data_IF_601619573522
#
_entry.id   IF_601619573522
#
_cell.length_a   1.000
_cell.length_b   1.000
_cell.length_c   1.000
_cell.angle_alpha   90.00
_cell.angle_beta   90.00
_cell.angle_gamma   90.00
#
_symmetry.space_group_name_H-M   'P 1'
#
loop_
_entity.id
_entity.type
_entity.pdbx_description
1 polymer ?
#
# COMPACT_ATOMS: atom_id res chain seq x y z
N UNK A 1 3.57 6.51 -11.62
CA UNK A 1 2.78 7.04 -10.57
C UNK A 1 1.55 6.10 -11.26
N UNK A 2 0.90 5.11 -10.97
CA UNK A 2 -0.14 4.98 -11.47
C UNK A 2 -1.56 4.59 -10.61
N UNK A 3 -2.60 4.91 -10.94
CA UNK A 3 -3.56 5.69 -9.57
C UNK A 3 -4.08 4.20 -9.18
N UNK A 4 -3.91 4.10 -8.29
CA UNK A 4 -4.39 2.55 -7.90
C UNK A 4 -5.66 2.17 -6.71
N UNK A 5 -6.41 1.13 -6.80
CA UNK A 5 -7.21 1.22 -6.20
C UNK A 5 -7.09 1.50 -4.29
N UNK A 6 -6.04 1.23 -3.90
CA UNK A 6 -5.75 1.69 -3.03
C UNK A 6 -5.05 2.52 -2.75
N UNK A 7 -5.21 3.84 -3.78
CA UNK A 7 -4.27 4.84 -3.14
C UNK A 7 -4.98 5.87 -2.51
N UNK A 8 -6.28 5.84 -2.45
CA UNK A 8 -7.25 6.58 -1.25
C UNK A 8 -7.48 5.83 -0.17
N UNK A 9 -6.88 4.75 0.08
CA UNK A 9 -7.06 3.92 1.61
C UNK A 9 -5.92 4.07 2.02
N UNK A 10 -4.98 4.48 1.57
CA UNK A 10 -3.64 4.93 1.99
C UNK A 10 -3.46 6.14 2.57
N UNK A 11 -3.63 6.38 3.56
CA UNK A 11 -3.14 8.16 4.27
C UNK A 11 -2.08 8.66 3.79
N UNK A 12 -1.86 9.17 2.97
CA UNK A 12 -0.99 9.68 2.51
C UNK A 12 -0.58 10.91 3.19
N UNK A 13 -1.42 11.57 4.16
CA UNK A 13 -1.27 13.23 4.79
C UNK A 13 -0.36 12.50 6.14
N UNK A 14 -0.69 11.54 6.30
CA UNK A 14 0.46 11.04 7.72
C UNK A 14 2.18 10.66 7.31
N UNK A 15 1.52 10.69 5.77
CA UNK A 15 3.35 9.71 5.26
C UNK A 15 3.88 11.78 5.72
N UNK A 16 2.96 12.46 4.33
CA UNK A 16 3.72 13.36 4.58
C UNK A 16 4.25 14.52 5.71
N UNK A 17 3.01 13.92 6.72
CA UNK A 17 3.29 15.00 8.01
C UNK A 17 4.45 14.34 8.88
N UNK A 18 4.81 12.91 8.34
CA UNK A 18 6.10 12.26 9.68
C UNK A 18 7.49 13.01 8.77
N UNK A 19 7.25 12.68 7.09
CA UNK A 19 8.51 13.12 6.51
C UNK A 19 8.67 14.27 6.97
N UNK A 20 7.59 16.02 6.67
CA UNK A 20 8.02 16.77 7.25
C UNK A 20 8.87 17.21 8.73
N UNK A 21 8.17 16.68 9.57
CA UNK A 21 9.28 16.82 10.86
C UNK A 21 10.87 15.47 10.90
N UNK A 22 11.25 15.24 9.66
CA UNK A 22 12.24 14.56 9.52
C UNK A 22 13.41 15.85 8.90
N UNK A 23 12.61 16.91 8.38
CA UNK A 23 13.56 18.25 7.80
C UNK A 23 13.99 17.42 6.25
N UNK A 24 13.98 16.10 5.54
CA UNK A 24 14.63 15.10 4.79
C UNK A 24 14.95 15.97 3.69
N UNK A 25 15.42 15.77 2.72
CA UNK A 25 15.73 16.28 1.94
C UNK A 25 14.74 16.05 0.56
N UNK A 26 14.12 16.60 -0.24
CA UNK A 26 13.28 16.47 -1.54
C UNK A 26 13.93 15.06 -1.86
N UNK A 27 15.32 14.64 -2.06
CA UNK A 27 15.36 13.53 -2.80
C UNK A 27 14.87 12.53 -1.81
N UNK A 28 15.94 12.05 -0.19
CA UNK A 28 15.45 11.03 0.63
C UNK A 28 13.94 11.03 0.29
N UNK A 29 13.23 12.45 0.54
CA UNK A 29 11.95 12.40 0.55
C UNK A 29 10.92 11.24 -0.30
N UNK A 30 11.59 11.55 -1.90
CA UNK A 30 10.94 10.72 -2.48
C UNK A 30 11.57 9.50 -2.39
N UNK A 31 12.89 9.20 -2.50
CA UNK A 31 13.23 7.71 -2.10
C UNK A 31 11.71 6.93 -1.20
N UNK A 32 11.89 7.93 -0.13
CA UNK A 32 11.28 6.97 0.86
C UNK A 32 9.60 6.46 0.43
N UNK A 33 8.90 7.74 -0.46
CA UNK A 33 7.56 7.64 -0.95
C UNK A 33 8.18 6.19 -1.94
N UNK A 34 8.91 6.39 -3.32
CA UNK A 34 9.12 4.99 -3.88
C UNK A 34 8.83 3.78 -2.76
N UNK A 35 10.33 3.56 -1.76
CA UNK A 35 9.96 2.48 -1.28
C UNK A 35 8.79 2.35 -0.69
N UNK A 36 8.47 2.97 0.25
CA UNK A 36 6.67 3.05 0.80
C UNK A 36 5.35 2.81 -0.34
N UNK A 37 5.61 3.15 -1.24
CA UNK A 37 5.37 2.85 -1.94
C UNK A 37 4.93 1.26 -3.01
N UNK A 38 6.17 0.75 -3.25
CA UNK A 38 6.66 -0.51 -3.87
C UNK A 38 6.34 -1.58 -2.58
N UNK A 39 6.34 -1.04 -1.39
CA UNK A 39 6.50 -2.14 -0.32
C UNK A 39 4.76 -2.36 0.13
N UNK A 40 4.38 -0.60 -0.11
CA UNK A 40 2.98 -1.28 -0.16
C UNK A 40 2.25 -2.26 -1.35
N UNK A 41 2.41 -1.81 -2.34
CA UNK A 41 1.99 -2.61 -3.42
C UNK A 41 2.40 -4.35 -3.43
N UNK A 42 3.31 -4.63 -2.68
CA UNK A 42 3.68 -5.58 -2.42
C UNK A 42 2.99 -6.60 -1.84
N UNK A 43 2.97 -5.76 -0.86
CA UNK A 43 2.02 -6.64 0.45
C UNK A 43 0.58 -6.07 0.16
N UNK A 44 -0.49 -5.21 -0.30
CA UNK A 44 -1.78 -5.09 -1.18
C UNK A 44 -2.20 -6.60 -1.81
N UNK A 45 -1.02 -6.71 -2.78
CA UNK A 45 -0.89 -7.99 -3.76
C UNK A 45 -0.74 -9.14 -2.94
N UNK A 46 0.15 -9.35 -1.75
CA UNK A 46 0.08 -10.09 -1.19
C UNK A 46 -1.02 -11.06 -0.19
N UNK A 47 -1.64 -9.88 0.69
CA UNK A 47 -2.87 -10.15 1.01
C UNK A 47 -4.08 -10.58 0.20
N UNK A 48 -4.14 -9.88 -0.92
CA UNK A 48 -4.89 -10.43 -1.80
C UNK A 48 -4.89 -11.59 -2.43
N UNK A 49 -3.53 -12.13 -2.54
CA UNK A 49 -3.42 -13.49 -3.24
C UNK A 49 -3.71 -14.54 -1.89
N UNK A 50 -3.43 -13.98 -1.03
CA UNK A 50 -3.15 -14.90 0.52
C UNK A 50 -5.50 -15.15 0.80
N UNK A 51 -5.58 -14.00 0.47
CA UNK A 51 -7.26 -14.29 0.48
C UNK A 51 -7.89 -15.16 -0.44
N UNK A 52 -7.79 -14.48 -1.84
CA UNK A 52 -8.09 -14.85 -3.17
C UNK A 52 -8.00 -16.19 -3.35
N UNK A 53 -8.47 -17.25 -3.78
CA UNK A 53 -8.45 -18.21 -4.01
C UNK A 53 -7.37 -18.44 -5.37
N UNK A 54 -6.91 -19.35 -5.64
CA UNK A 54 -5.99 -19.66 -6.78
C UNK A 54 -6.47 -19.84 -8.35
N UNK A 55 -7.66 -19.87 -8.25
CA UNK A 55 -8.48 -20.14 -9.29
C UNK A 55 -8.94 -18.85 -10.17
N UNK A 56 -9.27 -17.80 -8.70
CA UNK A 56 -9.25 -16.50 -8.97
C UNK A 56 -8.20 -15.36 -9.01
N UNK A 57 -7.31 -16.11 -9.18
CA UNK A 57 -5.95 -14.69 -9.14
C UNK A 57 -5.70 -14.49 -10.10
N UNK A 58 -5.57 -15.38 -11.38
CA UNK A 58 -5.17 -14.63 -12.45
C UNK A 58 -6.31 -13.95 -13.25
N UNK A 59 -7.73 -14.18 -12.80
CA UNK A 59 -8.51 -13.34 -13.41
C UNK A 59 -8.13 -12.11 -12.73
N UNK A 60 -8.20 -11.73 -11.61
CA UNK A 60 -7.76 -10.24 -10.86
C UNK A 60 -6.54 -9.41 -11.61
N UNK A 61 -5.87 -10.66 -11.40
CA UNK A 61 -4.23 -10.30 -12.12
C UNK A 61 -4.48 -9.31 -13.36
N UNK A 62 -5.37 -9.96 -14.38
CA UNK A 62 -5.72 -9.42 -15.67
C UNK A 62 -7.00 -7.92 -15.54
N UNK A 63 -7.72 -7.75 -14.50
CA UNK A 63 -8.45 -7.26 -14.16
C UNK A 63 -7.53 -5.88 -13.91
N UNK A 64 -6.68 -6.38 -12.99
CA UNK A 64 -5.42 -4.80 -12.03
C UNK A 64 -5.03 -4.32 -13.37
N UNK A 65 -4.39 -5.05 -14.05
CA UNK A 65 -3.48 -4.53 -15.23
C UNK A 65 -4.29 -4.18 -16.38
N UNK A 66 -5.51 -4.01 -16.48
CA UNK A 66 -6.62 -3.21 -17.43
C UNK A 66 -6.81 -2.43 -16.84
N UNK A 67 -7.36 -2.20 -15.47
CA UNK A 67 -7.94 -1.17 -15.03
C UNK A 67 -7.59 -1.11 -13.40
N UNK A 68 -6.14 -1.05 -13.31
CA UNK A 68 -5.60 -0.37 -12.10
C UNK A 68 -6.45 0.59 -10.81
N UNK A 69 -7.24 1.25 -10.89
CA UNK A 69 -7.91 2.29 -10.35
C UNK A 69 -9.14 1.79 -10.33
N UNK A 70 -9.79 0.58 -10.93
CA UNK A 70 -10.92 0.47 -10.69
C UNK A 70 -11.69 0.38 -9.48
N UNK A 71 -13.03 0.32 -9.47
CA UNK A 71 -13.78 0.14 -7.66
C UNK A 71 -14.31 -1.27 -7.73
N UNK A 72 -14.40 -1.80 -9.39
CA UNK A 72 -14.86 -3.08 -9.47
C UNK A 72 -13.95 -3.93 -8.96
N UNK A 73 -12.59 -4.01 -9.10
CA UNK A 73 -11.49 -5.01 -8.41
C UNK A 73 -11.41 -4.75 -6.81
N UNK A 74 -12.36 -3.57 -6.10
CA UNK A 74 -12.19 -3.93 -5.00
C UNK A 74 -13.23 -4.27 -4.51
N UNK A 75 -14.63 -4.00 -5.23
CA UNK A 75 -15.42 -5.19 -4.79
C UNK A 75 -15.86 -6.82 -5.49
N UNK A 76 -15.20 -6.83 -6.29
CA UNK A 76 -14.26 -8.42 -6.77
C UNK A 76 -13.71 -9.22 -5.60
N UNK A 77 -12.69 -8.37 -4.92
CA UNK A 77 -12.45 -8.39 -3.17
C UNK A 77 -13.24 -8.57 -2.11
N UNK A 78 -13.89 -7.95 -2.03
CA UNK A 78 -14.97 -7.80 -1.18
C UNK A 78 -16.01 -8.92 -1.14
N UNK A 79 -16.24 -9.65 -2.18
CA UNK A 79 -16.95 -10.37 -2.82
C UNK A 79 -16.50 -11.95 -3.01
N UNK A 80 -14.96 -12.37 -3.61
CA UNK A 80 -14.56 -13.50 -2.95
C UNK A 80 -13.36 -13.32 -2.73
N UNK A 81 -12.90 -12.62 -1.99
CA UNK A 81 -11.69 -13.28 -0.81
C UNK A 81 -12.04 -12.65 0.46
N UNK A 82 -12.44 -11.60 0.93
CA UNK A 82 -13.31 -11.11 2.27
C UNK A 82 -13.71 -10.06 2.18
N UNK A 83 -15.10 -9.83 2.60
CA UNK A 83 -16.13 -8.52 2.60
C UNK A 83 -14.61 -7.30 3.38
N UNK A 84 -13.93 -7.99 4.20
CA UNK A 84 -13.44 -6.64 5.42
C UNK A 84 -12.03 -6.79 4.33
N UNK A 85 -11.84 -7.35 3.40
CA UNK A 85 -10.36 -6.82 2.62
C UNK A 85 -9.88 -5.01 2.67
N UNK A 86 -10.30 -4.35 2.34
CA UNK A 86 -10.54 -2.95 2.26
C UNK A 86 -9.41 -2.75 3.70
N UNK A 87 -10.35 -3.16 4.73
CA UNK A 87 -9.93 -2.73 6.03
C UNK A 87 -8.55 -3.29 6.40
N UNK A 88 -8.85 -4.99 6.13
CA UNK A 88 -7.07 -5.30 5.97
C UNK A 88 -6.10 -4.50 5.29
N UNK A 89 -6.40 -4.15 4.21
CA UNK A 89 -5.65 -3.73 2.95
C UNK A 89 -5.31 -2.26 3.62
N UNK A 90 -5.83 -1.49 4.45
CA UNK A 90 -6.03 -0.05 4.76
C UNK A 90 -4.91 -0.44 6.36
N UNK A 91 -5.33 -0.97 6.66
CA UNK A 91 -4.73 -1.99 8.47
C UNK A 91 -3.48 -2.14 8.22
N UNK A 92 -3.07 -3.06 7.19
CA UNK A 92 -1.41 -3.39 7.08
C UNK A 92 -0.87 -2.46 6.66
N UNK A 93 -1.17 -1.38 5.41
CA UNK A 93 -0.25 -0.44 4.74
C UNK A 93 -0.10 0.56 6.20
N UNK A 94 -1.68 0.82 6.79
CA UNK A 94 -0.92 1.38 7.87
C UNK A 94 0.37 1.10 8.69
N UNK A 95 0.32 -0.05 9.16
CA UNK A 95 1.35 -1.22 9.91
C UNK A 95 2.57 -0.92 9.22
N UNK A 96 2.46 -1.19 8.22
CA UNK A 96 3.45 -1.27 7.41
C UNK A 96 4.75 -0.22 6.73
N UNK A 97 3.56 1.36 6.96
CA UNK A 97 3.87 2.66 6.76
C UNK A 97 4.68 3.08 8.19
N UNK A 98 4.13 2.14 9.45
CA UNK A 98 4.28 2.76 11.02
C UNK A 98 5.96 1.81 10.95
N UNK A 99 5.93 0.82 10.53
CA UNK A 99 7.44 0.20 10.88
C UNK A 99 8.22 0.88 9.97
N UNK A 100 8.27 0.78 8.94
CA UNK A 100 9.30 1.71 7.95
C UNK A 100 9.42 3.06 8.14
N UNK A 101 8.40 3.67 8.60
CA UNK A 101 8.96 5.07 9.56
C UNK A 101 9.45 5.05 10.76
N UNK A 102 9.10 3.97 11.63
CA UNK A 102 9.91 3.37 12.77
C UNK A 102 11.57 3.28 12.55
N UNK A 103 11.69 2.35 11.45
CA UNK A 103 13.11 2.08 11.04
C UNK A 103 13.59 3.35 10.61
N UNK A 104 13.22 4.36 9.61
CA UNK A 104 14.04 5.73 9.29
C UNK A 104 14.33 6.12 10.30
N UNK A 105 13.13 6.49 11.32
CA UNK A 105 13.30 7.33 12.82
C UNK A 105 14.64 6.67 13.61
N UNK A 106 14.33 5.17 13.81
CA UNK A 106 15.59 4.65 14.22
C UNK A 106 17.19 4.82 13.24
N UNK A 107 17.13 4.33 12.34
CA UNK A 107 18.09 5.09 11.59
C UNK A 107 18.97 5.99 11.17
N UNK A 108 18.10 7.05 11.34
CA UNK A 108 18.79 9.11 11.13
C UNK A 108 18.83 9.39 12.77
N UNK A 109 18.45 8.91 13.60
CA UNK A 109 18.57 8.75 15.08
C UNK A 109 20.43 8.51 15.98
N UNK A 110 20.68 7.77 14.84
CA UNK A 110 22.03 6.57 15.09
C UNK A 110 23.18 7.51 14.61
N UNK A 111 23.38 8.66 14.22
CA UNK A 111 24.65 9.44 13.71
C UNK A 111 25.01 10.35 14.43
#
# INVERSE_FOLDING_TARGET
MTKLFYDHLVIREEIDLELDKFALDPQERQELIEIIDQTLHHNILNVIFNHLPKDKQPEFVKKLHTAPFDLELLEYLKIHAHPEIENKIKDHAAKIKKEIMGEIKKSTHKK
#
